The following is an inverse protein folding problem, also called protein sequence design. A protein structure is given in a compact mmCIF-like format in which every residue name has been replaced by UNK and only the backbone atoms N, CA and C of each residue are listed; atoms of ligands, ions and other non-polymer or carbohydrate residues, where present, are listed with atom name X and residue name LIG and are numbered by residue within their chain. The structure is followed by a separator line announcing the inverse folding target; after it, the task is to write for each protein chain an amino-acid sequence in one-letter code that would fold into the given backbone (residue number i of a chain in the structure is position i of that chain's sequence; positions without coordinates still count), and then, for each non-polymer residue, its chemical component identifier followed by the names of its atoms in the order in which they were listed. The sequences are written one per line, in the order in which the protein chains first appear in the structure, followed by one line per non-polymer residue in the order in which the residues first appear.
data_IF_123058966467
#
_entry.id   IF_123058966467
#
_cell.length_a   1.000
_cell.length_b   1.000
_cell.length_c   1.000
_cell.angle_alpha   90.00
_cell.angle_beta   90.00
_cell.angle_gamma   90.00
#
_symmetry.space_group_name_H-M   'P 1'
#
loop_
_entity.id
_entity.type
_entity.pdbx_description
1 polymer ?
#
# COMPACT_ATOMS: atom_id res chain seq x y z
N UNK A 1 13.25 29.96 -68.53
CA UNK A 1 12.60 30.48 -67.67
C UNK A 1 12.26 29.63 -66.48
N UNK A 2 13.06 28.75 -66.18
CA UNK A 2 13.37 27.33 -64.74
C UNK A 2 14.26 27.42 -64.43
N UNK A 3 15.80 27.72 -65.11
CA UNK A 3 16.94 26.93 -64.94
C UNK A 3 17.96 28.17 -64.17
N UNK A 4 17.50 29.45 -63.65
CA UNK A 4 18.35 30.64 -62.65
C UNK A 4 17.47 30.65 -61.45
N UNK A 5 15.93 30.52 -61.22
CA UNK A 5 15.84 30.63 -59.99
C UNK A 5 16.20 29.57 -58.63
N UNK A 6 16.40 28.58 -58.50
CA UNK A 6 17.12 27.43 -57.43
C UNK A 6 18.09 27.96 -56.90
N UNK A 7 19.50 28.60 -57.36
CA UNK A 7 20.94 28.76 -56.65
C UNK A 7 19.97 30.77 -55.88
N UNK A 8 19.33 31.46 -56.21
CA UNK A 8 18.88 32.65 -55.66
C UNK A 8 18.19 32.37 -54.58
N UNK A 9 17.18 31.59 -54.43
CA UNK A 9 16.47 30.81 -52.94
C UNK A 9 17.70 30.20 -52.27
N UNK A 10 18.45 29.88 -52.50
CA UNK A 10 19.54 28.88 -51.22
C UNK A 10 20.77 29.75 -50.81
N UNK A 11 20.82 31.26 -51.79
CA UNK A 11 21.78 32.10 -50.97
C UNK A 11 20.83 33.47 -49.55
N UNK A 12 19.29 33.50 -49.80
CA UNK A 12 18.31 33.88 -49.49
C UNK A 12 18.51 32.93 -48.30
N UNK A 13 18.18 31.95 -48.05
CA UNK A 13 18.13 31.20 -46.83
C UNK A 13 19.31 30.77 -45.85
N UNK A 14 20.61 30.79 -46.41
CA UNK A 14 21.72 30.84 -45.81
C UNK A 14 22.07 32.42 -45.01
N UNK A 15 21.94 33.61 -45.48
CA UNK A 15 21.95 34.66 -44.78
C UNK A 15 21.09 34.86 -43.72
N UNK A 16 19.54 34.40 -43.84
CA UNK A 16 18.84 34.50 -43.08
C UNK A 16 18.88 33.14 -41.62
N UNK A 17 19.56 32.43 -41.83
CA UNK A 17 20.18 31.56 -41.17
C UNK A 17 21.47 32.00 -40.03
N UNK A 18 22.26 32.93 -40.31
CA UNK A 18 23.51 33.96 -40.22
C UNK A 18 22.92 34.68 -39.68
N UNK A 19 22.16 35.54 -39.81
CA UNK A 19 21.37 36.55 -38.84
C UNK A 19 20.85 36.57 -37.57
N UNK A 20 20.38 34.78 -37.62
CA UNK A 20 20.00 34.33 -36.31
C UNK A 20 21.17 34.06 -35.18
N UNK A 21 22.31 33.67 -35.80
CA UNK A 21 23.25 33.55 -34.78
C UNK A 21 24.24 34.55 -34.35
N UNK A 22 24.09 35.91 -34.56
CA UNK A 22 24.40 36.90 -33.77
C UNK A 22 23.53 37.36 -33.07
N UNK A 23 22.00 37.12 -32.39
CA UNK A 23 21.60 37.64 -31.60
C UNK A 23 21.46 36.72 -30.23
N UNK A 24 22.56 36.28 -29.46
CA UNK A 24 22.90 36.29 -28.29
C UNK A 24 23.20 37.20 -27.36
N UNK A 25 22.87 37.87 -26.46
CA UNK A 25 23.72 39.07 -25.62
C UNK A 25 24.29 38.11 -24.56
N UNK A 26 25.97 38.65 -24.62
CA UNK A 26 26.49 38.41 -23.35
C UNK A 26 26.56 38.50 -22.51
N UNK A 27 26.86 37.52 -21.34
CA UNK A 27 27.11 37.57 -19.99
C UNK A 27 28.35 36.93 -19.63
N UNK A 28 29.02 37.89 -19.19
CA UNK A 28 30.70 37.64 -18.56
C UNK A 28 30.29 36.81 -16.98
N UNK A 29 31.39 36.46 -16.20
CA UNK A 29 30.85 35.37 -15.28
C UNK A 29 31.08 35.95 -13.83
N UNK A 30 29.57 35.24 -12.73
CA UNK A 30 29.96 35.62 -11.68
C UNK A 30 29.71 33.80 -11.03
N UNK A 31 30.56 33.67 -10.03
CA UNK A 31 30.87 32.67 -9.47
C UNK A 31 29.73 31.76 -8.62
N UNK A 32 29.36 30.43 -8.85
CA UNK A 32 28.21 29.88 -7.95
C UNK A 32 28.53 28.08 -8.04
N UNK A 33 28.62 27.36 -6.44
CA UNK A 33 29.33 26.38 -6.73
C UNK A 33 28.61 25.10 -7.22
N UNK A 34 29.37 23.71 -7.11
CA UNK A 34 28.90 22.87 -8.38
C UNK A 34 27.32 22.14 -7.73
N UNK A 35 26.50 22.17 -8.98
CA UNK A 35 25.08 21.32 -8.80
C UNK A 35 25.81 20.05 -8.71
N UNK A 36 25.46 18.66 -7.45
CA UNK A 36 25.29 17.16 -7.82
C UNK A 36 23.84 17.53 -7.81
N UNK A 37 23.43 16.08 -7.70
CA UNK A 37 22.42 15.60 -9.05
C UNK A 37 20.68 15.20 -8.30
N UNK A 38 19.96 15.91 -9.10
CA UNK A 38 18.27 15.86 -9.10
C UNK A 38 17.77 14.17 -9.32
N UNK A 39 18.91 13.42 -9.37
CA UNK A 39 18.37 11.86 -9.94
C UNK A 39 18.26 11.40 -7.64
N UNK A 40 18.32 11.33 -7.20
CA UNK A 40 18.22 11.01 -5.31
C UNK A 40 16.66 10.88 -5.42
N UNK A 41 16.22 12.51 -5.62
CA UNK A 41 14.77 12.15 -5.19
C UNK A 41 13.67 11.19 -6.19
N UNK A 42 14.53 11.08 -7.12
CA UNK A 42 13.49 10.08 -8.48
C UNK A 42 13.86 8.58 -7.52
N UNK A 43 14.66 8.33 -6.98
CA UNK A 43 14.69 6.86 -7.07
C UNK A 43 14.17 6.91 -5.76
N UNK A 44 14.20 7.84 -4.46
CA UNK A 44 13.43 7.92 -3.64
C UNK A 44 11.84 7.90 -3.31
N UNK A 45 11.62 8.32 -5.06
CA UNK A 45 9.67 8.29 -4.84
C UNK A 45 9.86 7.28 -5.40
N UNK A 46 9.88 6.81 -5.86
CA UNK A 46 10.18 4.81 -6.47
C UNK A 46 10.22 3.86 -5.21
N UNK A 47 10.84 4.26 -4.16
CA UNK A 47 11.29 3.49 -3.00
C UNK A 47 9.85 4.09 -1.96
N UNK A 48 9.23 5.05 -1.77
CA UNK A 48 7.85 5.23 -1.33
C UNK A 48 7.08 4.56 -1.77
N UNK A 49 6.53 4.70 -3.18
CA UNK A 49 6.09 4.03 -3.73
C UNK A 49 6.21 2.13 -3.58
N UNK A 50 7.46 2.22 -3.49
CA UNK A 50 7.61 0.38 -3.17
C UNK A 50 7.72 0.22 -1.58
N UNK A 51 7.96 1.20 -0.72
CA UNK A 51 7.32 1.03 0.23
C UNK A 51 5.99 0.85 0.90
N UNK A 52 5.07 1.77 0.07
CA UNK A 52 3.32 1.27 -0.19
C UNK A 52 2.99 -0.03 -0.69
N UNK A 53 3.83 -0.46 -1.72
CA UNK A 53 4.06 -2.28 -2.20
C UNK A 53 4.51 -3.16 -1.40
N UNK A 54 5.83 -3.02 -0.78
CA UNK A 54 6.31 -3.95 0.52
C UNK A 54 5.44 -3.84 1.56
N UNK A 55 4.95 -2.55 2.16
CA UNK A 55 3.72 -2.85 2.92
C UNK A 55 2.81 -3.93 2.93
N UNK A 56 2.38 -4.03 2.04
CA UNK A 56 1.42 -5.09 1.32
C UNK A 56 1.89 -6.81 1.51
N UNK A 57 3.14 -6.17 1.47
CA UNK A 57 4.07 -7.73 1.28
C UNK A 57 4.15 -7.99 2.51
N UNK A 58 4.47 -8.01 3.26
CA UNK A 58 5.24 -8.99 4.62
C UNK A 58 4.26 -9.32 5.13
N UNK A 59 2.84 -9.72 4.88
CA UNK A 59 2.83 -10.96 5.71
C UNK A 59 1.50 -12.32 5.12
N UNK A 60 2.14 -12.73 3.91
CA UNK A 60 1.56 -13.76 3.82
C UNK A 60 2.93 -15.03 3.76
N UNK A 61 3.64 -14.52 4.69
CA UNK A 61 4.70 -15.57 4.72
C UNK A 61 4.60 -16.16 6.21
N UNK A 62 4.04 -16.05 7.31
CA UNK A 62 4.31 -16.64 8.67
C UNK A 62 3.05 -17.67 9.25
N UNK A 63 2.51 -18.64 8.87
CA UNK A 63 1.92 -19.80 9.69
C UNK A 63 3.15 -20.98 9.84
N UNK A 64 4.07 -20.53 10.90
CA UNK A 64 5.05 -21.67 10.87
C UNK A 64 3.88 -22.82 12.22
N UNK A 65 3.45 -23.71 12.03
CA UNK A 65 3.05 -24.47 12.80
C UNK A 65 4.73 -25.34 13.79
N UNK A 66 4.46 -25.53 14.42
CA UNK A 66 5.89 -26.10 15.90
C UNK A 66 5.82 -27.56 15.33
N UNK A 67 6.83 -28.07 14.63
CA UNK A 67 6.88 -29.53 14.85
C UNK A 67 6.65 -29.94 16.33
N UNK A 68 6.11 -31.06 16.06
CA UNK A 68 6.05 -32.07 17.14
C UNK A 68 7.44 -33.00 17.19
N UNK A 69 7.77 -33.59 17.95
CA UNK A 69 8.66 -33.91 18.19
C UNK A 69 8.62 -35.60 19.11
N UNK A 70 8.42 -36.68 18.87
CA UNK A 70 7.94 -37.73 19.50
C UNK A 70 8.39 -38.26 21.08
N UNK A 71 7.84 -38.87 21.81
CA UNK A 71 7.69 -40.33 22.52
C UNK A 71 9.40 -39.88 23.29
N UNK A 72 9.03 -40.24 24.61
CA UNK A 72 9.70 -40.96 25.58
C UNK A 72 8.71 -40.81 27.21
N UNK A 73 7.84 -41.84 27.08
CA UNK A 73 7.30 -42.36 28.58
C UNK A 73 8.59 -43.37 29.32
N UNK A 74 8.18 -43.19 30.63
CA UNK A 74 7.94 -44.04 31.23
C UNK A 74 7.40 -43.24 32.74
N UNK A 75 6.17 -43.26 33.57
CA UNK A 75 5.38 -44.02 33.97
C UNK A 75 4.45 -43.88 35.29
N UNK A 76 3.16 -44.58 35.31
CA UNK A 76 2.68 -44.64 36.56
C UNK A 76 2.25 -43.30 37.62
N UNK A 77 0.72 -43.37 37.42
CA UNK A 77 -0.10 -43.30 38.37
C UNK A 77 -0.81 -41.92 39.34
N UNK A 78 -2.09 -41.90 39.06
CA UNK A 78 -3.50 -41.65 40.31
C UNK A 78 -3.09 -39.60 40.18
N UNK A 79 -4.31 -39.71 39.98
CA UNK A 79 -5.03 -38.27 41.07
C UNK A 79 -5.67 -38.70 42.27
N UNK A 80 -5.82 -37.91 43.15
CA UNK A 80 -6.45 -36.39 43.23
C UNK A 80 -5.82 -35.88 44.54
N UNK A 81 -6.22 -34.35 44.46
CA UNK A 81 -6.82 -32.94 45.70
C UNK A 81 -7.08 -33.80 46.55
N UNK A 82 -6.75 -33.17 47.65
CA UNK A 82 -7.83 -32.43 48.05
C UNK A 82 -7.52 -30.92 48.79
N UNK A 83 -8.84 -30.36 48.74
CA UNK A 83 -9.14 -28.80 49.63
C UNK A 83 -8.43 -27.98 51.01
N UNK A 84 -8.98 -26.91 50.67
CA UNK A 84 -8.17 -25.35 51.81
C UNK A 84 -8.40 -25.96 53.13
N UNK A 85 -8.86 -25.06 54.18
CA UNK A 85 -9.20 -23.26 53.81
C UNK A 85 -7.98 -22.43 54.76
N UNK A 86 -8.33 -21.33 54.74
CA UNK A 86 -7.76 -20.13 55.95
C UNK A 86 -8.06 -20.88 57.56
N UNK A 87 -7.67 -19.60 58.12
CA UNK A 87 -7.40 -18.32 58.14
C UNK A 87 -6.36 -17.09 59.42
N UNK A 88 -6.21 -16.45 59.63
CA UNK A 88 -6.59 -15.15 60.71
C UNK A 88 -4.24 -14.85 60.85
N UNK A 89 -4.41 -13.77 61.75
CA UNK A 89 -4.88 -12.50 61.94
C UNK A 89 -3.42 -11.65 63.16
N UNK A 90 -3.40 -10.91 63.21
CA UNK A 90 -2.80 -10.44 64.37
C UNK A 90 -1.35 -10.15 64.33
N UNK A 91 -0.40 -8.88 64.67
CA UNK A 91 -1.08 -7.28 65.28
C UNK A 91 0.49 -6.85 65.31
N UNK A 92 0.39 -5.31 65.41
CA UNK A 92 1.20 -4.43 66.02
C UNK A 92 2.68 -4.96 66.58
N UNK A 93 3.67 -3.84 66.53
CA UNK A 93 4.83 -3.93 67.60
C UNK A 93 6.05 -3.13 67.55
N UNK A 94 6.10 -1.60 68.03
CA UNK A 94 6.85 -0.76 67.75
C UNK A 94 7.93 -0.40 68.55
N UNK A 95 8.76 0.49 68.05
CA UNK A 95 10.29 1.27 68.98
C UNK A 95 10.86 0.55 69.28
N UNK A 96 12.70 1.14 68.43
CA UNK A 96 13.40 2.38 68.98
C UNK A 96 14.86 1.81 69.17
N UNK A 97 15.82 2.71 68.88
CA UNK A 97 17.27 2.96 69.11
C UNK A 97 18.00 2.68 68.16
N UNK A 98 18.90 4.06 67.53
CA UNK A 98 19.88 4.71 67.63
C UNK A 98 21.31 4.28 67.70
N UNK A 99 22.00 5.29 66.80
CA UNK A 99 23.29 5.34 67.05
C UNK A 99 24.19 4.48 66.17
N UNK A 100 25.42 5.73 65.59
CA UNK A 100 26.53 5.29 65.06
C UNK A 100 27.18 4.62 64.26
N UNK A 101 28.08 5.77 63.16
CA UNK A 101 29.50 5.65 62.86
C UNK A 101 29.69 4.82 61.73
N UNK A 102 30.14 4.95 60.67
CA UNK A 102 31.51 5.15 59.74
C UNK A 102 31.08 5.62 58.23
N UNK A 103 31.34 5.97 57.27
CA UNK A 103 31.92 6.35 56.15
C UNK A 103 32.89 5.78 56.02
N UNK A 104 33.90 4.96 54.46
CA UNK A 104 33.11 5.40 53.16
C UNK A 104 33.59 3.93 52.55
N UNK A 105 33.05 3.92 51.36
CA UNK A 105 33.92 3.31 50.23
C UNK A 105 32.55 3.05 49.17
N UNK A 106 32.50 3.60 48.10
CA UNK A 106 32.13 3.41 46.68
C UNK A 106 31.99 1.94 46.48
N UNK A 107 30.46 1.28 45.64
CA UNK A 107 30.06 0.60 44.48
C UNK A 107 29.43 1.54 44.10
N UNK A 108 28.76 1.23 42.32
CA UNK A 108 28.22 1.45 42.17
C UNK A 108 26.35 1.18 41.80
N UNK A 109 25.52 1.99 41.83
CA UNK A 109 24.32 1.78 41.58
C UNK A 109 23.96 1.35 40.51
N UNK A 110 23.51 0.10 40.18
CA UNK A 110 23.33 -0.43 38.43
C UNK A 110 21.85 0.35 38.62
N UNK A 111 21.88 1.75 37.69
CA UNK A 111 20.81 1.86 36.97
C UNK A 111 20.34 0.99 36.04
N UNK A 112 19.10 0.52 36.47
CA UNK A 112 18.03 -0.09 35.57
C UNK A 112 17.85 0.80 34.99
N UNK A 113 18.68 0.47 33.56
CA UNK A 113 17.90 0.78 31.72
C UNK A 113 16.44 0.86 32.08
N UNK A 114 15.98 1.85 31.95
CA UNK A 114 14.95 2.08 31.21
C UNK A 114 14.85 1.75 29.74
N UNK A 115 14.19 1.19 29.44
CA UNK A 115 13.70 0.98 28.18
C UNK A 115 13.13 2.59 27.67
N UNK A 116 13.85 2.77 26.25
CA UNK A 116 13.23 3.69 25.71
C UNK A 116 11.44 3.25 25.59
N UNK A 117 10.83 3.93 25.96
CA UNK A 117 9.29 4.31 25.86
C UNK A 117 8.90 4.68 24.48
N UNK A 118 8.16 3.98 23.40
CA UNK A 118 8.04 4.00 22.25
C UNK A 118 7.62 5.82 21.72
N UNK A 119 8.68 6.11 21.06
CA UNK A 119 8.35 7.61 20.80
C UNK A 119 7.15 7.72 19.92
N UNK A 120 6.85 8.88 20.31
CA UNK A 120 4.88 9.35 20.50
C UNK A 120 5.01 10.07 19.93
N UNK A 121 4.17 10.03 18.38
CA UNK A 121 3.94 11.87 17.79
C UNK A 121 3.38 12.97 18.44
N UNK A 122 2.47 12.54 19.78
CA UNK A 122 1.77 13.87 20.25
C UNK A 122 2.84 14.35 20.80
N UNK A 123 3.67 13.59 21.50
CA UNK A 123 5.21 14.42 22.27
C UNK A 123 6.21 14.88 21.02
N UNK A 124 6.15 14.88 20.46
CA UNK A 124 7.13 15.31 19.11
C UNK A 124 6.79 16.80 18.77
N UNK A 125 7.59 17.50 19.39
CA UNK A 125 7.23 19.16 18.72
C UNK A 125 6.99 19.49 17.35
N UNK A 126 8.06 18.49 16.73
CA UNK A 126 7.57 18.87 15.02
C UNK A 126 6.86 18.65 14.35
N UNK A 127 6.34 17.07 15.24
CA UNK A 127 4.79 16.79 14.83
C UNK A 127 3.76 17.41 14.94
N UNK A 128 3.68 18.10 15.96
CA UNK A 128 2.34 18.74 16.14
C UNK A 128 2.72 20.02 15.33
N UNK A 129 3.90 20.75 15.01
CA UNK A 129 4.15 22.22 14.25
C UNK A 129 3.40 21.79 13.18
N UNK A 130 4.09 20.61 12.04
CA UNK A 130 3.48 19.94 10.74
C UNK A 130 1.97 20.26 10.75
N UNK A 131 1.42 19.31 11.78
CA UNK A 131 -0.29 19.31 12.13
C UNK A 131 -0.59 20.52 11.94
N UNK A 132 -0.34 21.68 12.70
CA UNK A 132 -0.91 22.71 12.55
C UNK A 132 -0.28 23.08 11.62
N UNK A 133 0.67 23.70 10.73
CA UNK A 133 1.04 24.01 9.44
C UNK A 133 -0.06 23.39 8.32
N UNK A 134 -0.36 22.21 8.22
CA UNK A 134 -0.94 21.56 7.11
C UNK A 134 -2.34 21.93 7.34
N UNK A 135 -2.88 22.19 9.00
CA UNK A 135 -4.55 22.31 9.20
C UNK A 135 -4.70 24.07 8.33
N UNK A 136 -3.50 24.98 9.08
CA UNK A 136 -3.97 26.35 8.99
C UNK A 136 -2.91 27.06 8.63
N UNK A 137 -1.42 26.73 8.18
CA UNK A 137 -0.12 27.16 8.26
C UNK A 137 -0.45 27.46 5.95
N UNK A 138 0.81 28.40 6.07
CA UNK A 138 0.67 28.68 4.58
C UNK A 138 1.46 27.58 3.94
N UNK A 139 2.35 26.81 5.13
CA UNK A 139 3.36 25.78 4.25
C UNK A 139 2.43 24.44 4.37
N UNK A 140 1.34 24.07 4.14
CA UNK A 140 1.10 22.79 3.87
C UNK A 140 1.73 22.01 2.80
N UNK A 141 2.39 21.92 1.75
CA UNK A 141 3.04 20.67 1.08
C UNK A 141 4.17 20.80 1.92
N UNK A 142 4.80 21.56 2.42
CA UNK A 142 6.16 21.11 3.15
C UNK A 142 5.74 20.19 4.60
N UNK A 143 4.40 20.53 4.90
CA UNK A 143 4.39 19.73 6.05
C UNK A 143 3.62 18.23 5.88
N UNK A 144 3.03 18.46 4.69
CA UNK A 144 2.56 17.36 3.93
C UNK A 144 3.67 16.07 4.16
N UNK A 145 5.04 16.90 3.23
CA UNK A 145 6.06 15.80 2.83
C UNK A 145 6.62 15.10 4.01
N UNK A 146 6.63 16.18 4.75
CA UNK A 146 7.92 15.73 6.12
C UNK A 146 6.56 14.56 6.87
N UNK A 147 5.39 15.04 7.34
CA UNK A 147 4.35 13.77 7.94
C UNK A 147 4.43 12.75 6.93
N UNK A 148 4.74 12.55 5.98
CA UNK A 148 4.42 11.29 4.70
C UNK A 148 5.94 10.90 5.17
N UNK A 149 7.11 11.37 5.36
CA UNK A 149 8.34 10.47 5.60
C UNK A 149 7.73 10.24 6.49
N UNK A 150 7.44 10.20 7.76
CA UNK A 150 7.38 10.10 9.29
C UNK A 150 6.30 9.21 9.29
N UNK A 151 5.53 8.95 8.92
CA UNK A 151 4.43 7.63 9.01
C UNK A 151 4.73 6.68 8.90
N UNK A 152 5.43 6.15 9.07
CA UNK A 152 6.15 4.71 9.53
C UNK A 152 7.02 4.40 10.91
N UNK A 153 7.41 5.75 11.16
CA UNK A 153 8.20 5.98 12.70
C UNK A 153 7.08 5.95 13.90
N UNK A 154 6.06 6.60 13.72
CA UNK A 154 5.05 6.70 14.82
C UNK A 154 3.64 6.00 14.59
N UNK A 155 3.52 4.65 15.97
CA UNK A 155 2.16 3.86 15.15
C UNK A 155 1.35 4.97 15.88
N UNK A 156 1.22 5.95 16.13
CA UNK A 156 -0.24 7.01 16.61
C UNK A 156 -0.14 7.85 15.81
N UNK A 157 0.69 8.15 14.78
CA UNK A 157 0.22 9.11 13.88
C UNK A 157 -1.01 9.17 13.54
N UNK A 158 -1.97 7.83 13.36
CA UNK A 158 -2.54 8.02 12.95
C UNK A 158 -4.15 8.64 13.31
N UNK A 159 -3.84 8.41 14.63
CA UNK A 159 -4.92 8.57 15.97
C UNK A 159 -4.48 9.98 16.21
N UNK A 160 -3.51 11.07 16.01
CA UNK A 160 -3.29 12.54 15.73
C UNK A 160 -3.60 12.50 14.75
N UNK A 161 -3.62 11.97 13.37
CA UNK A 161 -4.24 12.80 12.17
C UNK A 161 -5.87 12.98 12.17
N UNK A 162 -6.28 12.14 12.68
CA UNK A 162 -7.94 11.89 12.99
C UNK A 162 -8.13 12.62 14.13
N UNK A 163 -7.99 13.13 15.06
CA UNK A 163 -8.43 13.60 16.07
C UNK A 163 -8.07 15.11 16.27
N UNK A 164 -7.09 15.58 15.22
CA UNK A 164 -6.72 16.53 15.65
C UNK A 164 -7.64 17.55 14.50
N UNK A 165 -8.36 18.76 15.14
CA UNK A 165 -9.29 19.62 14.48
C UNK A 165 -8.80 20.55 12.83
N UNK A 166 -9.77 19.94 11.82
CA UNK A 166 -9.58 20.45 10.90
C UNK A 166 -8.56 19.71 10.01
N UNK A 167 -7.84 18.68 9.85
CA UNK A 167 -7.06 17.60 9.58
C UNK A 167 -7.45 16.96 8.20
N UNK A 168 -8.37 16.39 8.79
CA UNK A 168 -9.02 15.28 8.10
C UNK A 168 -9.82 16.31 6.78
N UNK A 169 -10.46 17.57 7.27
CA UNK A 169 -10.56 18.32 6.51
C UNK A 169 -9.73 18.67 5.21
N UNK A 170 -8.59 19.25 6.01
CA UNK A 170 -7.77 19.71 5.37
C UNK A 170 -7.04 19.13 4.00
N UNK A 171 -6.97 17.20 4.38
CA UNK A 171 -6.34 16.48 3.86
C UNK A 171 -7.48 15.89 2.25
N UNK A 172 -8.74 16.05 2.27
CA UNK A 172 -9.33 16.03 1.41
C UNK A 172 -9.81 17.32 0.57
N UNK A 173 -9.87 18.50 0.81
CA UNK A 173 -9.23 19.76 0.44
C UNK A 173 -8.18 19.38 -0.50
N UNK A 174 -6.85 18.76 -0.33
CA UNK A 174 -6.05 18.62 -1.39
C UNK A 174 -6.53 17.50 -2.52
N UNK A 175 -7.43 16.90 -1.57
CA UNK A 175 -7.49 15.75 -3.08
C UNK A 175 -8.65 16.57 -4.19
N UNK A 176 -9.71 17.14 -3.35
CA UNK A 176 -10.37 18.21 -4.08
C UNK A 176 -10.16 18.99 -4.85
N UNK A 177 -8.96 19.93 -4.48
CA UNK A 177 -8.42 20.80 -5.75
C UNK A 177 -7.79 20.01 -6.87
N UNK A 178 -7.32 18.98 -6.90
CA UNK A 178 -6.96 17.86 -7.90
C UNK A 178 -8.53 17.64 -9.24
N UNK A 179 -9.62 17.71 -8.40
CA UNK A 179 -10.50 17.52 -9.35
C UNK A 179 -10.45 18.09 -10.87
N UNK A 180 -10.02 19.26 -10.78
CA UNK A 180 -10.83 20.23 -12.27
C UNK A 180 -9.61 19.97 -13.79
N UNK A 181 -8.30 18.79 -12.82
CA UNK A 181 -7.10 18.54 -13.68
C UNK A 181 -7.18 17.27 -13.90
N UNK A 182 -8.46 16.20 -13.42
CA UNK A 182 -8.30 14.72 -14.02
C UNK A 182 -9.69 15.29 -15.86
N UNK A 183 -9.85 16.57 -15.55
CA UNK A 183 -10.90 15.92 -17.25
C UNK A 183 -11.21 17.60 -17.58
N UNK A 184 -10.23 17.85 -18.28
CA UNK A 184 -9.27 17.48 -19.35
C UNK A 184 -7.93 17.29 -18.30
N UNK A 185 -7.39 16.00 -19.11
CA UNK A 185 -6.13 15.45 -18.22
C UNK A 185 -4.70 16.55 -18.06
N UNK A 186 -4.96 17.45 -17.49
CA UNK A 186 -3.77 18.45 -17.18
C UNK A 186 -3.18 18.35 -15.61
N UNK A 187 -2.93 17.30 -15.39
CA UNK A 187 -2.25 16.96 -13.84
C UNK A 187 -0.80 17.37 -14.21
N UNK A 188 -0.07 17.87 -13.61
CA UNK A 188 1.37 17.96 -13.33
C UNK A 188 2.18 17.36 -12.88
N UNK A 189 3.05 16.70 -12.83
CA UNK A 189 4.14 16.29 -11.42
C UNK A 189 4.02 16.65 -10.06
N UNK A 190 4.51 17.98 -9.99
CA UNK A 190 4.24 18.92 -8.84
C UNK A 190 2.96 18.52 -7.96
N UNK A 191 1.78 18.53 -8.72
CA UNK A 191 0.55 18.56 -8.55
C UNK A 191 0.15 17.16 -7.78
N UNK A 192 0.60 16.12 -8.67
CA UNK A 192 0.19 14.36 -8.31
C UNK A 192 1.38 14.39 -7.02
N UNK A 193 2.33 15.16 -6.68
CA UNK A 193 3.10 14.76 -6.21
C UNK A 193 2.68 14.73 -4.56
N UNK A 194 2.01 16.15 -4.70
CA UNK A 194 1.37 17.26 -3.29
C UNK A 194 0.31 16.15 -2.96
N UNK A 195 -1.05 15.74 -3.62
CA UNK A 195 -2.08 14.97 -3.50
C UNK A 195 -1.62 13.71 -2.99
N UNK A 196 -0.15 12.92 -3.58
CA UNK A 196 0.12 11.42 -3.29
C UNK A 196 0.65 11.59 -1.76
N UNK A 197 1.36 12.83 -1.02
CA UNK A 197 1.69 12.87 0.03
C UNK A 197 0.23 13.06 1.17
N UNK A 198 -0.76 13.69 0.60
CA UNK A 198 -1.82 13.62 1.63
C UNK A 198 -2.81 12.48 1.24
N UNK A 199 -2.68 11.37 0.35
CA UNK A 199 -3.18 10.57 -0.33
C UNK A 199 -2.07 9.11 0.76
N UNK A 200 -0.73 9.60 1.29
CA UNK A 200 -0.06 8.91 2.03
C UNK A 200 -0.86 8.31 3.01
N UNK A 201 -0.59 9.98 4.04
CA UNK A 201 -1.36 10.04 5.44
C UNK A 201 -2.72 9.44 5.16
N UNK A 202 -3.96 9.25 4.22
CA UNK A 202 -4.88 8.81 4.31
C UNK A 202 -4.58 7.46 4.38
N UNK A 203 -3.50 6.61 4.10
CA UNK A 203 -3.42 5.49 4.01
C UNK A 203 -3.09 5.14 5.45
N UNK A 204 -2.41 5.76 6.07
CA UNK A 204 -1.47 5.53 7.58
C UNK A 204 -3.23 5.81 8.53
N UNK A 205 -4.00 6.73 8.29
CA UNK A 205 -5.22 6.70 8.81
C UNK A 205 -6.56 5.38 8.51
N UNK A 206 -6.43 5.09 7.25
CA UNK A 206 -6.90 3.79 6.57
C UNK A 206 -6.29 2.98 7.45
N UNK A 207 -4.79 2.69 7.32
CA UNK A 207 -4.18 0.93 8.45
C UNK A 207 -4.91 0.78 9.76
N UNK A 208 -4.62 2.00 10.50
CA UNK A 208 -4.86 2.05 11.92
C UNK A 208 -5.88 1.11 12.47
N UNK A 209 -5.97 -0.03 13.33
CA UNK A 209 -7.53 -0.34 13.75
C UNK A 209 -8.43 0.67 14.17
N UNK A 210 -8.14 1.40 15.28
CA UNK A 210 -9.16 2.47 16.02
C UNK A 210 -9.47 3.78 15.19
N UNK A 211 -9.11 4.09 13.73
CA UNK A 211 -9.40 5.05 13.19
C UNK A 211 -10.35 4.64 11.61
N UNK A 212 -10.09 3.36 11.29
CA UNK A 212 -10.09 2.62 10.25
C UNK A 212 -11.94 2.74 9.73
N UNK A 213 -12.30 2.70 10.61
CA UNK A 213 -14.26 2.07 10.91
C UNK A 213 -14.79 3.55 10.85
N UNK A 214 -14.14 4.39 11.29
CA UNK A 214 -14.49 6.06 11.23
C UNK A 214 -14.43 6.63 9.91
N UNK A 215 -13.28 6.36 9.40
CA UNK A 215 -12.70 6.30 7.84
C UNK A 215 -13.55 5.66 6.60
N UNK A 216 -13.78 4.57 7.32
CA UNK A 216 -15.21 4.10 6.63
C UNK A 216 -16.38 4.40 6.15
N UNK A 217 -16.61 4.77 7.87
CA UNK A 217 -18.21 5.56 7.90
C UNK A 217 -18.18 6.97 7.26
N UNK A 218 -16.81 7.86 7.68
CA UNK A 218 -16.97 8.98 6.84
C UNK A 218 -17.13 8.61 5.49
N UNK A 219 -17.29 7.50 4.77
CA UNK A 219 -17.60 7.50 3.07
C UNK A 219 -16.04 8.43 2.39
N UNK A 220 -14.71 7.87 3.26
CA UNK A 220 -13.97 8.94 2.79
C UNK A 220 -13.17 8.36 1.20
N UNK A 221 -13.44 6.98 1.47
CA UNK A 221 -12.96 5.78 0.21
C UNK A 221 -13.21 6.11 -1.30
N UNK A 222 -14.54 7.05 -1.23
CA UNK A 222 -15.29 7.76 -2.38
C UNK A 222 -14.47 8.77 -2.79
N UNK A 223 -14.10 9.82 -2.27
CA UNK A 223 -13.30 10.86 -2.90
C UNK A 223 -12.37 10.26 -3.66
N UNK A 224 -12.05 8.73 -3.80
CA UNK A 224 -10.27 8.56 -4.67
C UNK A 224 -10.86 7.68 -6.04
N UNK A 225 -12.35 7.76 -6.24
CA UNK A 225 -12.81 6.73 -7.29
C UNK A 225 -12.71 7.73 -8.45
N UNK A 226 -12.52 9.36 -8.45
CA UNK A 226 -12.41 10.04 -9.67
C UNK A 226 -11.03 9.73 -9.94
N UNK A 227 -10.16 9.45 -9.17
CA UNK A 227 -8.51 9.12 -9.63
C UNK A 227 -8.67 7.60 -10.12
N UNK A 228 -9.04 6.71 -9.84
CA UNK A 228 -9.26 5.39 -10.23
C UNK A 228 -9.74 5.64 -11.55
N UNK A 229 -10.86 6.02 -11.55
CA UNK A 229 -11.38 6.33 -13.07
C UNK A 229 -10.45 6.68 -13.85
N UNK A 230 -9.07 7.71 -14.07
CA UNK A 230 -8.72 8.54 -15.03
C UNK A 230 -7.84 7.11 -15.92
N UNK A 231 -7.67 7.82 -17.16
CA UNK A 231 -7.73 7.10 -18.23
C UNK A 231 -6.10 7.36 -18.75
N UNK A 232 -5.38 8.52 -18.70
CA UNK A 232 -4.39 8.84 -18.61
C UNK A 232 -3.08 8.00 -18.65
N UNK A 233 -2.37 7.72 -19.35
CA UNK A 233 -1.06 6.99 -18.99
C UNK A 233 0.58 7.46 -18.70
N UNK A 234 -0.16 9.07 -18.34
CA UNK A 234 1.22 9.94 -18.40
C UNK A 234 1.56 9.43 -16.70
N UNK A 235 2.80 9.81 -16.80
CA UNK A 235 3.54 9.42 -15.19
C UNK A 235 2.77 9.83 -13.98
N UNK A 236 2.31 11.19 -14.02
CA UNK A 236 1.75 11.61 -13.17
C UNK A 236 0.10 10.98 -12.49
N UNK A 237 -0.36 10.62 -13.17
CA UNK A 237 -2.17 9.52 -13.40
C UNK A 237 -1.39 8.37 -13.28
N UNK A 238 -0.37 7.71 -13.60
CA UNK A 238 -0.46 6.47 -12.98
C UNK A 238 0.42 6.36 -11.68
N UNK A 239 1.29 7.62 -10.93
CA UNK A 239 1.40 7.57 -9.77
C UNK A 239 0.03 8.29 -8.96
N UNK A 240 -0.55 9.19 -8.84
CA UNK A 240 -2.25 9.00 -8.73
C UNK A 240 -3.11 7.76 -8.17
N UNK A 241 -2.78 7.24 -9.03
CA UNK A 241 -3.57 5.85 -9.62
C UNK A 241 -3.08 4.96 -8.55
N UNK A 242 -1.72 4.80 -8.36
CA UNK A 242 -1.18 3.86 -7.81
C UNK A 242 -1.31 3.78 -5.95
N UNK A 243 -1.10 5.10 -5.64
CA UNK A 243 -0.94 5.75 -4.28
C UNK A 243 -2.88 5.43 -4.16
N UNK A 244 -3.79 6.15 -4.32
CA UNK A 244 -5.16 5.87 -4.49
C UNK A 244 -5.27 4.55 -4.13
N UNK A 245 -5.03 3.57 -5.19
CA UNK A 245 -5.28 2.38 -4.57
C UNK A 245 -4.22 1.72 -3.88
N UNK A 246 -3.27 2.00 -3.08
CA UNK A 246 -2.56 2.02 -1.95
C UNK A 246 -3.69 2.16 -0.72
N UNK A 247 -4.63 3.11 -0.56
CA UNK A 247 -5.57 3.69 0.79
C UNK A 247 -6.29 2.50 0.30
N UNK A 248 -6.91 1.95 -0.60
CA UNK A 248 -7.95 1.16 -0.57
C UNK A 248 -7.45 -0.65 -0.18
N UNK A 249 -6.14 -0.48 -0.87
CA UNK A 249 -5.04 -1.73 -0.07
C UNK A 249 -5.12 -2.06 1.43
N UNK A 250 -4.68 -0.56 1.81
CA UNK A 250 -4.72 -0.71 2.94
C UNK A 250 -6.20 -1.08 4.21
N UNK A 251 -7.18 -0.45 3.32
CA UNK A 251 -8.44 -0.71 3.84
C UNK A 251 -8.64 -2.40 3.97
N UNK A 252 -8.60 -3.17 2.94
CA UNK A 252 -8.90 -4.25 2.76
C UNK A 252 -7.41 -5.19 3.20
N UNK A 253 -6.78 -4.72 3.66
CA UNK A 253 -5.53 -5.54 4.06
C UNK A 253 -6.15 -6.69 5.64
N UNK A 254 -6.97 -5.95 6.26
CA UNK A 254 -7.12 -6.69 7.67
C UNK A 254 -8.37 -7.61 7.54
N UNK A 255 -8.73 -7.98 6.75
CA UNK A 255 -10.02 -8.91 6.62
C UNK A 255 -11.18 -8.18 7.24
N UNK A 256 -11.62 -7.48 6.93
CA UNK A 256 -12.64 -7.01 7.98
C UNK A 256 -13.83 -7.22 6.88
N UNK A 257 -14.86 -7.49 7.80
CA UNK A 257 -16.22 -7.78 6.66
C UNK A 257 -17.08 -6.58 5.84
N UNK A 258 -17.01 -5.25 7.12
CA UNK A 258 -17.92 -3.86 7.09
C UNK A 258 -16.60 -3.21 5.56
N UNK A 259 -15.50 -3.60 5.59
CA UNK A 259 -15.14 -3.01 4.59
C UNK A 259 -15.29 -3.95 3.12
N UNK A 260 -15.24 -4.81 3.23
CA UNK A 260 -15.63 -5.98 2.26
C UNK A 260 -17.23 -5.45 1.94
N UNK A 261 -18.12 -5.11 2.25
CA UNK A 261 -20.01 -4.81 1.90
C UNK A 261 -19.51 -3.36 1.85
N UNK A 262 -19.18 -2.65 1.98
CA UNK A 262 -18.51 -1.27 1.89
C UNK A 262 -18.09 -0.74 0.83
N UNK A 263 -17.29 -1.64 0.02
CA UNK A 263 -16.57 -1.74 -1.67
C UNK A 263 -17.71 -2.26 -2.37
N UNK A 264 -18.26 -3.29 -2.20
CA UNK A 264 -19.41 -4.34 -3.01
C UNK A 264 -20.58 -3.34 -3.10
N UNK A 265 -21.03 -2.41 -2.63
CA UNK A 265 -21.75 -1.61 -2.24
C UNK A 265 -21.47 -0.41 -3.37
N UNK A 266 -20.45 0.20 -3.43
CA UNK A 266 -19.73 1.11 -4.57
C UNK A 266 -18.53 1.26 -5.29
N UNK A 267 -19.26 0.10 -6.19
CA UNK A 267 -18.68 -0.24 -7.54
C UNK A 267 -16.76 -0.20 -7.93
N UNK A 268 -16.61 -0.60 -6.77
CA UNK A 268 -14.87 -1.10 -6.79
C UNK A 268 -14.38 -1.52 -8.04
N UNK A 269 -14.87 -3.59 -7.89
CA UNK A 269 -14.56 -4.15 -8.65
C UNK A 269 -14.45 -3.44 -10.09
N UNK A 270 -15.26 -2.86 -10.99
CA UNK A 270 -15.50 -2.40 -12.06
C UNK A 270 -14.11 -1.59 -12.30
N UNK A 271 -14.13 -0.56 -11.64
CA UNK A 271 -12.31 0.17 -11.18
C UNK A 271 -11.00 -0.67 -11.03
N UNK A 272 -10.98 -1.46 -10.11
CA UNK A 272 -10.28 -2.45 -9.92
C UNK A 272 -9.72 -3.30 -11.60
N UNK A 273 -10.60 -3.91 -12.16
CA UNK A 273 -10.58 -4.80 -13.39
C UNK A 273 -9.98 -3.75 -14.40
N UNK A 274 -10.71 -2.84 -14.70
CA UNK A 274 -10.05 -1.67 -15.81
C UNK A 274 -8.58 -1.06 -15.59
N UNK A 275 -8.07 -0.74 -14.28
CA UNK A 275 -6.93 -0.89 -13.82
C UNK A 275 -5.98 -2.29 -14.57
N UNK A 276 -6.59 -3.41 -13.61
CA UNK A 276 -5.65 -4.93 -13.79
C UNK A 276 -5.48 -5.02 -15.34
N UNK A 277 -6.48 -4.53 -16.60
CA UNK A 277 -6.21 -4.48 -18.02
C UNK A 277 -4.93 -3.88 -18.47
N UNK A 278 -5.17 -2.67 -17.87
CA UNK A 278 -4.41 -1.65 -18.92
C UNK A 278 -3.06 -0.86 -18.20
N UNK A 279 -3.02 -0.87 -17.23
CA UNK A 279 -1.94 -0.03 -16.27
C UNK A 279 -0.67 -0.69 -16.29
N UNK A 280 0.02 0.07 -15.66
CA UNK A 280 1.67 -0.27 -14.82
C UNK A 280 1.77 -1.92 -13.96
N UNK A 281 2.53 -2.22 -14.32
CA UNK A 281 2.22 -3.61 -13.51
C UNK A 281 2.49 -3.60 -12.08
N UNK A 282 2.79 -2.47 -11.45
CA UNK A 282 2.70 -2.30 -9.77
C UNK A 282 1.30 -2.29 -9.97
N UNK A 283 0.45 -1.13 -10.15
CA UNK A 283 -0.84 -0.73 -10.44
C UNK A 283 -1.38 -1.56 -10.28
N UNK A 284 -1.33 -2.70 -11.38
CA UNK A 284 -1.82 -4.04 -11.80
C UNK A 284 -2.42 -5.26 -10.34
N UNK A 285 -0.49 -5.03 -10.07
CA UNK A 285 -0.55 -6.09 -8.70
C UNK A 285 -0.96 -5.79 -7.66
N UNK A 286 -1.70 -4.25 -6.90
CA UNK A 286 -2.06 -3.85 -6.05
C UNK A 286 -3.99 -3.95 -6.67
N UNK A 287 -4.62 -3.75 -7.56
CA UNK A 287 -5.60 -3.67 -7.82
C UNK A 287 -6.02 -5.54 -7.64
N UNK A 288 -5.43 -6.36 -8.51
CA UNK A 288 -5.50 -7.87 -8.22
C UNK A 288 -5.49 -7.95 -6.78
N UNK A 289 -4.88 -7.73 -6.25
CA UNK A 289 -4.68 -8.07 -4.80
C UNK A 289 -5.98 -7.22 -4.04
N UNK A 290 -6.41 -6.87 -4.57
CA UNK A 290 -7.98 -5.60 -3.92
C UNK A 290 -8.81 -6.92 -4.07
N UNK A 291 -9.05 -7.12 -5.00
CA UNK A 291 -10.19 -7.99 -5.94
C UNK A 291 -9.78 -9.62 -5.56
N UNK A 292 -8.42 -10.12 -5.24
CA UNK A 292 -8.54 -10.93 -4.40
C UNK A 292 -9.17 -10.78 -2.98
N UNK A 293 -8.56 -10.11 -2.07
CA UNK A 293 -9.35 -9.69 -0.86
C UNK A 293 -10.89 -9.74 -1.11
N UNK A 294 -11.36 -9.09 -2.32
CA UNK A 294 -13.13 -9.23 -2.01
C UNK A 294 -12.96 -10.72 -2.45
N UNK A 295 -12.92 -11.29 -3.03
CA UNK A 295 -12.83 -12.62 -3.74
C UNK A 295 -12.74 -13.72 -2.19
N UNK A 296 -12.17 -13.60 -1.89
CA UNK A 296 -11.58 -14.26 -0.58
C UNK A 296 -12.76 -14.28 0.67
N UNK A 297 -13.66 -13.39 1.04
CA UNK A 297 -15.25 -13.05 1.62
C UNK A 297 -15.99 -13.45 0.92
N UNK A 298 -16.78 -14.27 1.29
CA UNK A 298 -18.28 -15.29 1.30
C UNK A 298 -18.77 -14.00 0.26
N UNK A 299 -19.17 -12.71 0.77
CA UNK A 299 -20.12 -11.99 0.56
C UNK A 299 -19.52 -11.42 -0.90
N UNK A 300 -18.34 -10.96 -1.00
CA UNK A 300 -17.92 -10.58 -2.14
C UNK A 300 -17.43 -11.51 -3.08
N UNK A 301 -17.02 -13.12 -3.15
CA UNK A 301 -17.10 -14.12 -3.92
C UNK A 301 -18.96 -14.51 -4.21
N UNK A 302 -19.90 -14.32 -3.83
CA UNK A 302 -21.34 -14.24 -4.01
C UNK A 302 -21.91 -13.20 -4.36
N UNK A 303 -21.33 -12.24 -4.68
CA UNK A 303 -21.52 -10.93 -5.55
C UNK A 303 -20.70 -11.00 -6.48
N UNK A 304 -19.54 -11.64 -7.01
CA UNK A 304 -18.69 -12.27 -8.18
C UNK A 304 -19.69 -12.75 -8.86
N UNK A 305 -20.21 -13.87 -8.53
CA UNK A 305 -20.47 -14.98 -9.04
C UNK A 305 -22.50 -15.01 -8.91
N UNK A 306 -23.01 -13.93 -8.31
CA UNK A 306 -24.00 -13.63 -8.39
C UNK A 306 -24.87 -13.60 -9.73
N UNK A 307 -23.98 -12.80 -10.72
CA UNK A 307 -24.78 -13.22 -12.31
C UNK A 307 -23.68 -13.36 -13.53
N UNK A 308 -24.44 -13.89 -14.21
CA UNK A 308 -22.95 -14.24 -15.45
C UNK A 308 -22.19 -13.10 -15.62
N UNK A 309 -22.80 -12.08 -16.01
CA UNK A 309 -22.00 -11.21 -16.42
C UNK A 309 -20.56 -10.45 -15.48
N UNK A 310 -21.11 -10.48 -14.55
CA UNK A 310 -19.92 -9.65 -13.73
C UNK A 310 -19.06 -11.31 -13.33
N UNK A 311 -19.27 -12.20 -13.55
CA UNK A 311 -18.63 -13.56 -13.24
C UNK A 311 -17.13 -13.50 -14.60
N UNK A 312 -18.36 -13.56 -15.65
CA UNK A 312 -17.70 -13.41 -16.86
C UNK A 312 -16.07 -11.88 -16.90
N UNK A 313 -16.74 -10.82 -16.67
CA UNK A 313 -16.34 -9.48 -16.38
C UNK A 313 -14.91 -10.00 -15.58
N UNK A 314 -14.93 -10.37 -14.48
CA UNK A 314 -13.45 -10.74 -13.47
C UNK A 314 -12.82 -11.85 -14.92
N UNK A 315 -13.59 -12.82 -15.21
CA UNK A 315 -12.64 -13.82 -15.51
C UNK A 315 -12.46 -13.44 -16.87
N UNK A 316 -12.47 -12.73 -17.58
CA UNK A 316 -11.68 -12.19 -18.72
C UNK A 316 -10.88 -11.55 -19.03
N UNK A 317 -10.59 -11.01 -17.51
CA UNK A 317 -9.44 -9.51 -17.39
C UNK A 317 -8.94 -10.64 -16.67
N UNK A 318 -9.16 -11.96 -15.96
CA UNK A 318 -7.93 -12.72 -15.19
C UNK A 318 -6.92 -13.37 -16.29
N UNK A 319 -8.29 -13.93 -17.57
CA UNK A 319 -7.31 -14.51 -18.62
C UNK A 319 -6.87 -13.45 -19.49
N UNK A 320 -6.77 -12.65 -19.49
CA UNK A 320 -6.06 -11.22 -20.14
C UNK A 320 -4.89 -10.86 -19.43
N UNK A 321 -4.53 -11.03 -18.23
CA UNK A 321 -3.72 -11.32 -17.37
C UNK A 321 -2.63 -12.21 -17.18
N UNK A 322 -3.33 -13.17 -17.42
CA UNK A 322 -2.54 -14.36 -17.72
C UNK A 322 -1.86 -14.76 -19.14
N UNK A 323 -2.47 -14.46 -19.71
CA UNK A 323 -1.68 -14.29 -22.16
C UNK A 323 -0.63 -13.23 -21.23
N UNK A 324 -0.69 -12.44 -20.97
CA UNK A 324 0.57 -11.60 -20.29
C UNK A 324 1.72 -12.08 -19.48
N UNK A 325 1.40 -13.09 -18.79
CA UNK A 325 1.95 -13.55 -17.61
C UNK A 325 3.11 -14.54 -18.72
N UNK A 326 2.19 -15.48 -19.43
CA UNK A 326 3.07 -15.88 -20.52
C UNK A 326 3.84 -15.31 -21.07
N UNK A 327 3.95 -14.17 -21.94
CA UNK A 327 4.98 -13.44 -22.46
C UNK A 327 5.93 -12.89 -21.75
N UNK A 328 5.57 -12.12 -20.23
CA UNK A 328 6.30 -11.74 -19.27
C UNK A 328 5.83 -12.12 -17.97
N UNK A 329 6.79 -13.39 -17.75
CA UNK A 329 6.40 -13.97 -16.12
C UNK A 329 6.98 -13.24 -15.18
N UNK A 330 5.72 -12.50 -14.02
CA UNK A 330 5.81 -11.97 -13.04
C UNK A 330 5.32 -12.91 -12.34
N UNK A 331 5.91 -13.65 -10.94
CA UNK A 331 5.87 -14.57 -10.01
C UNK A 331 4.46 -13.78 -8.89
N UNK A 332 4.84 -12.52 -8.60
CA UNK A 332 4.00 -11.65 -7.95
C UNK A 332 2.55 -11.84 -8.57
N UNK A 333 2.56 -11.38 -9.82
CA UNK A 333 1.23 -11.39 -9.98
C UNK A 333 0.17 -13.10 -10.35
N UNK A 334 1.12 -13.53 -10.56
CA UNK A 334 0.79 -14.97 -11.07
C UNK A 334 0.22 -15.64 -10.11
N UNK A 335 0.79 -14.89 -8.71
CA UNK A 335 -0.21 -15.90 -7.45
C UNK A 335 -1.53 -15.35 -6.90
N UNK A 336 -1.08 -13.69 -7.29
CA UNK A 336 -2.62 -13.20 -7.04
C UNK A 336 -3.87 -13.93 -7.93
N UNK A 337 -3.29 -14.02 -9.23
CA UNK A 337 -4.23 -14.88 -10.36
C UNK A 337 -4.69 -15.90 -9.85
N UNK A 338 -3.69 -16.74 -9.75
CA UNK A 338 -3.87 -18.47 -9.59
C UNK A 338 -4.78 -18.08 -7.89
N UNK A 339 -4.86 -17.81 -7.19
CA UNK A 339 -5.32 -17.27 -5.81
C UNK A 339 -6.91 -17.26 -5.93
N UNK A 340 -7.31 -15.87 -7.33
CA UNK A 340 -8.61 -15.77 -7.54
C UNK A 340 -9.15 -16.76 -8.57
N UNK A 341 -8.31 -17.65 -9.34
CA UNK A 341 -9.09 -18.95 -9.80
C UNK A 341 -9.51 -19.61 -9.26
N UNK A 342 -8.84 -19.81 -8.24
CA UNK A 342 -8.45 -20.93 -7.06
C UNK A 342 -10.26 -20.62 -6.64
N UNK A 343 -10.35 -19.42 -5.74
CA UNK A 343 -11.35 -19.01 -4.99
C UNK A 343 -12.88 -19.12 -5.72
N UNK A 344 -12.51 -18.43 -6.83
CA UNK A 344 -13.63 -18.74 -8.24
C UNK A 344 -14.36 -20.08 -8.49
N UNK A 345 -13.17 -21.14 -8.02
CA UNK A 345 -13.74 -22.27 -8.38
C UNK A 345 -14.38 -22.81 -7.09
N UNK A 346 -14.41 -22.43 -5.95
CA UNK A 346 -15.68 -22.62 -5.01
C UNK A 346 -16.82 -22.39 -5.56
N UNK A 347 -17.19 -21.42 -5.90
CA UNK A 347 -18.47 -21.38 -6.44
C UNK A 347 -18.96 -22.52 -7.41
N UNK A 348 -20.20 -23.17 -7.09
CA UNK A 348 -20.16 -24.64 -8.35
C UNK A 348 -20.93 -24.07 -9.85
N UNK A 349 -21.37 -23.47 -10.13
CA UNK A 349 -21.81 -22.49 -11.24
C UNK A 349 -20.44 -21.94 -12.00
N UNK A 350 -19.43 -20.88 -11.13
CA UNK A 350 -18.81 -20.71 -11.74
C UNK A 350 -17.74 -21.52 -12.17
N UNK A 351 -17.46 -22.81 -11.21
CA UNK A 351 -16.30 -23.64 -11.46
C UNK A 351 -16.84 -24.46 -12.82
N UNK A 352 -18.45 -24.92 -13.04
CA UNK A 352 -18.40 -25.26 -14.09
C UNK A 352 -18.60 -24.18 -16.04
N UNK A 353 -18.31 -23.20 -15.47
CA UNK A 353 -17.94 -22.38 -16.67
C UNK A 353 -16.05 -22.43 -16.79
N UNK A 354 -15.38 -22.50 -15.24
CA UNK A 354 -13.74 -22.21 -15.29
C UNK A 354 -13.70 -23.52 -16.04
N UNK A 355 -14.70 -24.96 -16.45
CA UNK A 355 -14.03 -26.08 -17.11
C UNK A 355 -13.87 -25.55 -18.47
N UNK A 356 -14.24 -25.08 -18.98
CA UNK A 356 -14.06 -24.57 -20.49
C UNK A 356 -13.41 -23.10 -20.51
N UNK A 357 -13.13 -22.26 -19.42
CA UNK A 357 -12.10 -20.98 -19.85
C UNK A 357 -11.49 -20.80 -19.03
N UNK A 358 -10.70 -21.67 -18.05
CA UNK A 358 -9.38 -21.73 -17.58
C UNK A 358 -8.11 -21.72 -18.58
N UNK A 359 -7.85 -20.78 -18.71
CA UNK A 359 -6.28 -20.85 -20.05
C UNK A 359 -5.18 -22.20 -19.21
N UNK A 360 -5.14 -22.68 -20.55
CA UNK A 360 -4.51 -24.07 -20.83
C UNK A 360 -3.36 -23.58 -20.55
N UNK A 361 -2.43 -22.23 -20.15
CA UNK A 361 -1.20 -22.12 -19.55
C UNK A 361 -0.84 -22.27 -17.68
N UNK A 362 -2.50 -22.91 -17.48
CA UNK A 362 -2.06 -22.87 -15.56
C UNK A 362 -2.31 -24.31 -16.14
N UNK A 363 -3.10 -25.44 -16.90
CA UNK A 363 -2.86 -26.73 -17.16
C UNK A 363 -1.50 -27.16 -17.37
N UNK A 364 -0.56 -26.71 -18.09
CA UNK A 364 0.75 -26.93 -18.50
C UNK A 364 1.39 -26.89 -17.20
N UNK A 365 2.90 -26.95 -17.96
CA UNK A 365 3.98 -26.62 -17.24
C UNK A 365 4.62 -25.00 -17.77
N UNK A 366 3.79 -24.58 -18.65
CA UNK A 366 4.52 -23.09 -18.70
C UNK A 366 4.97 -22.22 -17.40
N UNK A 367 4.66 -22.65 -16.26
CA UNK A 367 4.34 -21.75 -14.92
C UNK A 367 5.90 -22.55 -14.28
N UNK A 368 6.22 -23.71 -14.42
CA UNK A 368 6.89 -24.61 -13.59
C UNK A 368 8.31 -23.71 -13.13
N UNK A 369 8.84 -22.99 -14.09
CA UNK A 369 9.96 -22.72 -13.61
C UNK A 369 9.92 -21.35 -12.67
N UNK A 370 9.06 -20.76 -12.75
CA UNK A 370 8.74 -19.17 -12.54
C UNK A 370 8.27 -20.23 -10.70
N UNK A 371 7.29 -20.73 -10.64
CA UNK A 371 6.76 -21.32 -9.45
C UNK A 371 7.68 -22.13 -8.66
N UNK A 372 8.51 -22.61 -8.96
CA UNK A 372 9.65 -23.48 -8.55
C UNK A 372 10.25 -23.94 -7.08
N UNK A 373 10.38 -21.99 -6.62
CA UNK A 373 10.35 -21.99 -4.95
C UNK A 373 9.05 -21.15 -4.19
N UNK A 374 8.29 -21.29 -5.36
CA UNK A 374 6.63 -20.78 -4.45
C UNK A 374 5.55 -21.84 -4.37
N UNK A 375 6.33 -23.08 -3.35
CA UNK A 375 4.87 -24.42 -2.78
C UNK A 375 3.55 -24.03 -2.76
N UNK A 376 3.38 -22.41 -1.51
CA UNK A 376 2.24 -22.44 -1.61
C UNK A 376 1.53 -22.08 -3.38
N UNK A 377 1.69 -21.26 -4.06
CA UNK A 377 1.21 -21.56 -5.56
C UNK A 377 1.12 -22.58 -5.85
N UNK A 378 2.36 -23.56 -6.23
CA UNK A 378 2.18 -24.81 -6.80
C UNK A 378 1.17 -25.51 -6.16
N UNK A 379 1.05 -25.38 -4.53
CA UNK A 379 -0.44 -25.99 -4.30
C UNK A 379 -1.41 -25.72 -4.37
N UNK A 380 -2.16 -24.30 -4.84
CA UNK A 380 -3.10 -23.88 -5.01
C UNK A 380 -3.27 -23.96 -6.38
N UNK A 381 -2.44 -24.06 -7.45
CA UNK A 381 -2.76 -24.32 -8.42
C UNK A 381 -3.30 -26.05 -8.61
N UNK A 382 -1.91 -26.91 -8.00
CA UNK A 382 -2.47 -28.27 -8.05
C UNK A 382 -4.25 -28.54 -7.47
N UNK A 383 -4.85 -27.84 -6.34
CA UNK A 383 -5.78 -27.76 -6.23
C UNK A 383 -7.29 -27.18 -6.90
N UNK A 384 -7.01 -26.12 -7.52
CA UNK A 384 -7.39 -25.62 -9.03
C UNK A 384 -7.98 -26.38 -9.95
N UNK A 385 -6.66 -27.60 -10.44
CA UNK A 385 -7.06 -28.09 -11.17
C UNK A 385 -7.43 -29.68 -10.78
N UNK A 386 -7.51 -29.82 -9.75
CA UNK A 386 -8.07 -30.99 -9.02
C UNK A 386 -9.55 -30.62 -8.96
N UNK A 387 -9.74 -29.30 -8.26
CA UNK A 387 -11.97 -28.93 -8.45
C UNK A 387 -11.84 -28.58 -9.53
N UNK A 388 -11.37 -28.40 -10.69
CA UNK A 388 -11.87 -27.99 -12.11
C UNK A 388 -12.03 -29.71 -12.62
N UNK A 389 -10.93 -30.79 -12.43
CA UNK A 389 -11.94 -31.91 -12.77
C UNK A 389 -12.42 -32.71 -12.44
N UNK A 390 -12.96 -32.56 -11.33
CA UNK A 390 -14.38 -33.08 -10.20
C UNK A 390 -15.32 -32.26 -11.02
#
# INVERSE_FOLDING_TARGET
MKSQLQPQLQSQLQSQLQSQLQSQPQSQPQSQPPQQPNNLLLSQQIQAAAAVAAAVNQQQGHTKMSPMATFSTPGAGGVPVPTGPAPLMTQNGSSNRTSSTNTPVAAPVITAKQSPSPVKALNDEKVYSWIMELAYGPNKEQALLELGKKREYYDDLALVLWNSFGVMTALLEEIVAVYPYLSPPNLTTPASNRVCNALALLQCVASHPDTRTAFLNAQIPLFLYPFLNTNSKQRPFEYLRLTSLGVIGALVKNDTPEVIQFLLTTEIIPLCLKIMESSSELSKTVAIFIVQKILMDNSGLAYVCQTYDRFEAVSNVLKLMMDQLVANPTARLLRHVIRCYLRLADNPDARVALKERLPNSLRDDTFETVLADDTASKNNLSQLVYAIMQ
#
